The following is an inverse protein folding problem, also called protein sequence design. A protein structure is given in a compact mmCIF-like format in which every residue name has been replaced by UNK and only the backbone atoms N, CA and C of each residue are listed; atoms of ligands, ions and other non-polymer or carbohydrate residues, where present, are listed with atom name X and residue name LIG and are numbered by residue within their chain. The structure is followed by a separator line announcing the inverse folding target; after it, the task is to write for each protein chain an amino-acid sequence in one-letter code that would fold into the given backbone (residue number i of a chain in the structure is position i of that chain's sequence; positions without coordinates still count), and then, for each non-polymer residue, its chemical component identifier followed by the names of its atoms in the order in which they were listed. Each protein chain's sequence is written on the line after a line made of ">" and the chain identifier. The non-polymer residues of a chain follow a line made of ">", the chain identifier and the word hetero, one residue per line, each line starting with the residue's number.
data_IF_701726393412
#
_entry.id   IF_701726393412
#
_cell.length_a   1.000
_cell.length_b   1.000
_cell.length_c   1.000
_cell.angle_alpha   90.00
_cell.angle_beta   90.00
_cell.angle_gamma   90.00
#
_symmetry.space_group_name_H-M   'P 1'
#
loop_
_entity.id
_entity.type
_entity.pdbx_description
1 polymer ?
#
# COMPACT_ATOMS: atom_id res chain seq x y z
N UNK A 1 -25.20 23.69 -16.12
CA UNK A 1 -25.23 22.27 -16.58
C UNK A 1 -24.83 21.32 -15.25
N UNK A 2 -26.01 20.86 -15.13
CA UNK A 2 -25.87 19.71 -13.99
C UNK A 2 -25.12 18.21 -14.21
N UNK A 3 -24.31 18.24 -15.76
CA UNK A 3 -23.42 16.83 -15.80
C UNK A 3 -21.96 17.03 -15.21
N UNK A 4 -21.30 18.01 -14.56
CA UNK A 4 -20.63 17.76 -13.95
C UNK A 4 -20.43 17.39 -12.72
N UNK A 5 -21.84 17.33 -12.08
CA UNK A 5 -21.69 17.29 -10.18
C UNK A 5 -21.83 15.44 -9.62
N UNK A 6 -21.83 14.68 -10.62
CA UNK A 6 -22.21 12.83 -10.54
C UNK A 6 -21.14 12.03 -10.29
N UNK A 7 -19.79 12.46 -10.99
CA UNK A 7 -18.63 11.87 -11.84
C UNK A 7 -17.52 12.78 -11.29
N UNK A 8 -16.99 11.86 -10.08
CA UNK A 8 -15.73 12.56 -9.33
C UNK A 8 -14.05 11.57 -10.31
N UNK A 9 -13.58 12.68 -10.88
CA UNK A 9 -12.27 12.02 -11.10
C UNK A 9 -11.25 11.53 -10.27
N UNK A 10 -10.80 10.54 -11.33
CA UNK A 10 -9.47 9.69 -10.62
C UNK A 10 -8.03 11.14 -10.49
N UNK A 11 -8.39 12.20 -9.84
CA UNK A 11 -7.35 13.30 -10.03
C UNK A 11 -6.97 13.66 -8.82
N UNK A 12 -5.38 13.62 -9.07
CA UNK A 12 -4.64 13.58 -7.89
C UNK A 12 -3.58 14.97 -8.13
N UNK A 13 -3.92 16.02 -8.64
CA UNK A 13 -3.30 17.55 -9.40
C UNK A 13 -2.79 18.02 -8.12
N UNK A 14 -1.75 18.56 -7.78
CA UNK A 14 -1.33 19.16 -6.73
C UNK A 14 -1.28 18.15 -5.29
N UNK A 15 -1.85 16.79 -5.09
CA UNK A 15 -1.64 16.22 -3.89
C UNK A 15 -0.10 15.25 -3.91
N UNK A 16 0.49 15.35 -2.96
CA UNK A 16 1.69 15.18 -2.63
C UNK A 16 1.34 12.95 -2.08
N UNK A 17 2.35 12.39 -2.04
CA UNK A 17 1.61 11.10 -1.90
C UNK A 17 2.86 10.65 -1.31
N UNK A 18 3.31 10.06 -0.08
CA UNK A 18 3.97 8.88 0.32
C UNK A 18 3.76 7.70 0.23
N UNK A 19 4.85 6.78 -0.67
CA UNK A 19 4.64 5.31 -0.91
C UNK A 19 6.03 4.64 -0.31
N UNK A 20 5.76 3.71 0.97
CA UNK A 20 6.34 3.40 1.13
C UNK A 20 7.20 1.80 0.30
N UNK A 21 8.54 1.28 0.40
CA UNK A 21 8.61 0.22 -0.15
C UNK A 21 8.62 0.61 -1.90
N UNK A 22 8.85 1.53 -1.97
CA UNK A 22 8.53 1.77 -3.46
C UNK A 22 9.14 1.51 -4.77
N UNK A 23 10.51 1.04 -4.54
CA UNK A 23 11.46 0.46 -5.43
C UNK A 23 11.19 -0.40 -6.39
N UNK A 24 10.17 -1.58 -5.84
CA UNK A 24 9.76 -2.73 -7.06
C UNK A 24 8.36 -2.92 -6.60
N UNK A 25 7.89 -3.64 -7.50
CA UNK A 25 6.42 -4.58 -6.92
C UNK A 25 5.30 -3.54 -7.35
N UNK A 26 4.22 -3.80 -6.26
CA UNK A 26 2.91 -3.35 -5.96
C UNK A 26 3.36 -1.48 -5.76
N UNK A 27 4.29 -1.59 -4.94
CA UNK A 27 5.20 -0.17 -4.59
C UNK A 27 5.54 1.03 -5.59
N UNK A 28 6.55 0.50 -6.14
CA UNK A 28 6.86 0.98 -7.60
C UNK A 28 5.66 1.44 -8.53
N UNK A 29 5.08 0.51 -8.80
CA UNK A 29 3.41 0.48 -9.45
C UNK A 29 2.65 1.73 -9.31
N UNK A 30 2.37 1.87 -7.72
CA UNK A 30 1.41 2.18 -6.78
C UNK A 30 2.28 4.33 -7.52
N UNK A 31 3.67 4.25 -7.03
CA UNK A 31 4.20 5.43 -7.24
C UNK A 31 3.86 6.02 -8.65
N UNK A 32 3.99 5.17 -9.79
CA UNK A 32 4.01 5.58 -10.97
C UNK A 32 2.14 6.16 -11.64
N UNK A 33 1.59 4.92 -10.75
CA UNK A 33 -0.05 5.34 -10.96
C UNK A 33 -0.10 6.37 -10.46
N UNK A 34 0.07 6.86 -9.49
CA UNK A 34 -0.35 7.94 -8.46
C UNK A 34 0.28 9.44 -9.25
N UNK A 35 1.47 8.93 -9.03
CA UNK A 35 2.10 10.18 -10.09
C UNK A 35 1.06 10.44 -11.99
N UNK A 36 1.15 9.53 -12.74
CA UNK A 36 0.22 9.79 -13.93
C UNK A 36 -1.31 10.22 -13.54
N UNK A 37 -1.65 9.86 -12.63
CA UNK A 37 -2.86 10.52 -11.97
C UNK A 37 -2.73 12.21 -11.45
N UNK A 38 -0.83 12.68 -11.28
CA UNK A 38 -0.97 14.28 -10.97
C UNK A 38 -0.38 14.18 -10.17
N UNK A 39 -0.06 13.48 -9.03
CA UNK A 39 0.49 13.44 -7.82
C UNK A 39 1.77 13.52 -7.93
N UNK A 40 2.25 14.28 -6.68
CA UNK A 40 4.03 14.24 -6.56
C UNK A 40 4.43 12.94 -5.97
N UNK A 41 5.04 12.46 -5.45
CA UNK A 41 5.71 11.38 -5.22
C UNK A 41 6.92 11.81 -4.16
N UNK A 42 6.65 10.95 -2.85
CA UNK A 42 7.76 10.87 -1.93
C UNK A 42 7.57 8.70 -1.93
N UNK A 43 9.01 9.09 -2.47
CA UNK A 43 9.35 7.40 -2.66
C UNK A 43 10.27 7.22 -1.23
N UNK A 44 9.38 5.76 -0.54
CA UNK A 44 10.64 5.58 0.40
C UNK A 44 11.39 4.05 0.17
N UNK A 45 12.43 3.73 0.41
CA UNK A 45 13.17 2.82 -0.29
C UNK A 45 14.40 2.06 0.41
N UNK A 46 15.28 1.09 0.08
CA UNK A 46 16.26 0.42 0.84
C UNK A 46 17.56 0.71 -0.16
N UNK A 47 16.71 0.99 -1.69
CA UNK A 47 17.58 0.97 -2.29
C UNK A 47 17.40 2.25 -3.60
N UNK A 48 19.22 2.83 -3.38
CA UNK A 48 19.33 3.98 -3.81
C UNK A 48 18.85 3.88 -5.84
N UNK A 49 19.61 3.15 -6.04
CA UNK A 49 19.66 2.71 -7.77
C UNK A 49 18.47 2.63 -7.87
N UNK A 50 17.35 1.76 -7.27
CA UNK A 50 15.90 1.55 -7.97
C UNK A 50 15.17 3.10 -7.68
N UNK A 51 15.40 3.50 -6.37
CA UNK A 51 14.94 4.80 -6.58
C UNK A 51 15.22 5.74 -7.33
N UNK A 52 16.16 5.84 -7.95
CA UNK A 52 17.01 7.33 -9.25
C UNK A 52 16.38 6.33 -10.68
N UNK A 53 16.13 5.06 -10.51
CA UNK A 53 15.25 4.17 -11.47
C UNK A 53 14.00 4.92 -11.38
N UNK A 54 13.22 5.13 -10.14
CA UNK A 54 11.81 5.57 -10.32
C UNK A 54 12.01 7.04 -10.74
N UNK A 55 12.55 7.86 -10.10
CA UNK A 55 12.68 9.08 -10.74
C UNK A 55 12.85 9.31 -11.99
N UNK A 56 13.49 8.77 -12.75
CA UNK A 56 13.68 8.50 -13.77
C UNK A 56 12.29 8.62 -14.51
N UNK A 57 11.35 7.72 -14.76
CA UNK A 57 10.33 7.64 -15.03
C UNK A 57 9.25 8.47 -14.53
N UNK A 58 9.36 9.32 -12.91
CA UNK A 58 8.54 10.00 -12.81
C UNK A 58 8.54 11.21 -13.35
N UNK A 59 9.97 11.59 -13.25
CA UNK A 59 10.29 13.50 -14.37
C UNK A 59 9.77 13.25 -15.37
N UNK A 60 9.05 11.91 -15.97
CA UNK A 60 8.73 12.02 -17.65
C UNK A 60 7.46 12.41 -17.51
N UNK A 61 6.54 12.52 -16.17
CA UNK A 61 4.83 12.85 -15.92
C UNK A 61 5.08 14.28 -15.33
N UNK A 62 6.15 15.16 -15.87
CA UNK A 62 6.06 16.42 -14.99
C UNK A 62 5.38 16.83 -13.44
N UNK A 63 5.68 15.92 -12.82
CA UNK A 63 5.49 15.82 -11.32
C UNK A 63 6.52 15.92 -10.26
N UNK A 64 6.44 16.58 -8.92
CA UNK A 64 7.80 16.66 -8.66
C UNK A 64 7.98 15.20 -7.81
N UNK A 65 9.12 14.97 -7.62
CA UNK A 65 9.87 13.17 -7.05
C UNK A 65 10.79 13.44 -5.71
N UNK A 66 10.75 13.20 -4.71
CA UNK A 66 11.34 13.15 -3.73
C UNK A 66 11.52 11.48 -3.51
N UNK A 67 12.68 11.06 -2.92
CA UNK A 67 13.19 9.72 -2.55
C UNK A 67 13.93 9.68 -1.17
N UNK A 68 13.52 8.70 -0.27
CA UNK A 68 14.16 8.55 0.83
C UNK A 68 14.14 7.68 0.94
N UNK A 69 16.03 7.42 1.17
CA UNK A 69 16.88 6.03 1.39
C UNK A 69 16.90 5.38 2.70
N UNK A 70 15.58 4.82 2.84
CA UNK A 70 15.50 4.64 4.44
C UNK A 70 14.44 2.98 4.41
N UNK A 71 15.27 2.44 5.54
CA UNK A 71 14.35 1.36 5.99
C UNK A 71 12.99 2.05 7.12
N UNK A 72 11.87 1.51 6.49
CA UNK A 72 10.69 1.64 7.51
C UNK A 72 10.58 1.37 9.18
N UNK A 73 11.54 0.43 9.40
CA UNK A 73 11.94 0.22 10.71
C UNK A 73 12.85 1.09 11.24
N UNK A 74 13.49 1.54 11.05
CA UNK A 74 14.09 2.90 11.52
C UNK A 74 13.25 4.34 11.79
N UNK A 75 12.57 4.49 12.62
CA UNK A 75 11.73 4.84 13.32
C UNK A 75 11.93 7.13 13.57
N UNK A 76 13.53 6.24 14.27
CA UNK A 76 14.34 8.17 14.07
C UNK A 76 14.39 9.03 12.58
N UNK A 77 14.87 7.99 12.15
CA UNK A 77 14.94 8.24 10.34
C UNK A 77 13.70 8.66 9.68
N UNK A 78 13.03 8.03 9.47
CA UNK A 78 11.66 7.76 9.19
C UNK A 78 11.16 9.39 9.79
N UNK A 79 11.31 9.55 11.26
CA UNK A 79 10.59 10.63 11.72
C UNK A 79 11.36 12.15 11.43
N UNK A 80 12.06 12.24 11.14
CA UNK A 80 13.59 13.12 11.07
C UNK A 80 12.78 13.28 9.16
N UNK A 81 12.80 12.40 8.11
CA UNK A 81 12.76 12.64 7.12
C UNK A 81 10.92 13.24 7.01
N UNK A 82 9.82 12.82 7.80
CA UNK A 82 8.72 12.67 7.58
C UNK A 82 8.39 14.44 7.78
N UNK A 83 9.27 14.89 9.21
CA UNK A 83 9.07 16.06 9.57
C UNK A 83 9.81 17.21 8.71
N UNK A 84 10.30 17.00 7.91
CA UNK A 84 10.82 17.79 6.64
C UNK A 84 9.80 18.07 5.33
N UNK A 85 8.98 17.40 5.33
CA UNK A 85 7.89 17.23 3.98
C UNK A 85 6.83 18.79 4.21
N UNK A 86 6.92 19.04 3.60
CA UNK A 86 6.03 20.61 3.18
C UNK A 86 4.61 20.65 2.97
N UNK A 87 4.63 19.54 2.36
CA UNK A 87 3.07 18.92 1.87
C UNK A 87 2.89 17.76 1.99
N UNK A 88 1.83 17.12 2.34
CA UNK A 88 1.32 15.42 2.28
C UNK A 88 -0.24 15.58 2.25
N UNK A 89 -0.55 15.00 1.39
CA UNK A 89 -1.66 14.49 1.25
C UNK A 89 -2.47 12.89 1.22
N UNK A 90 -1.28 11.98 1.01
CA UNK A 90 -1.90 10.75 0.64
C UNK A 90 -0.58 9.79 1.38
N UNK A 91 -0.41 8.46 2.08
CA UNK A 91 0.35 7.81 2.84
C UNK A 91 -0.27 6.53 1.83
N UNK A 92 0.45 5.68 1.25
CA UNK A 92 0.60 4.46 0.66
C UNK A 92 1.41 3.66 1.49
N UNK A 93 1.23 2.82 3.01
CA UNK A 93 1.66 1.45 3.57
C UNK A 93 1.88 0.15 2.93
N UNK A 94 3.11 0.39 2.03
CA UNK A 94 3.06 -0.84 1.18
C UNK A 94 4.48 -1.83 1.13
N UNK A 95 5.30 -0.84 2.20
CA UNK A 95 6.13 -2.05 2.83
C UNK A 95 5.89 -3.12 3.47
N UNK A 96 6.59 -4.26 2.86
CA UNK A 96 6.15 -5.37 3.44
C UNK A 96 6.91 -6.65 3.27
N UNK A 97 7.14 -7.90 3.95
CA UNK A 97 7.94 -9.38 3.76
C UNK A 97 6.59 -10.08 4.35
N UNK A 98 7.02 -11.46 3.62
CA UNK A 98 6.48 -12.79 3.96
C UNK A 98 7.88 -13.84 4.06
N UNK A 99 7.66 -14.65 4.93
CA UNK A 99 8.75 -15.86 5.05
C UNK A 99 7.43 -17.10 5.22
N UNK A 100 7.71 -17.81 4.26
CA UNK A 100 6.89 -18.88 4.09
C UNK A 100 7.21 -19.73 5.48
N UNK A 101 6.48 -20.27 6.18
CA UNK A 101 6.78 -21.46 7.10
C UNK A 101 6.09 -22.47 7.81
N UNK A 102 6.09 -23.45 7.77
CA UNK A 102 4.99 -24.09 8.37
C UNK A 102 5.09 -24.20 9.99
N UNK A 103 3.50 -24.01 10.63
CA UNK A 103 3.54 -23.80 11.88
C UNK A 103 4.27 -24.00 12.99
N UNK A 104 4.48 -25.53 12.84
CA UNK A 104 5.54 -25.85 13.81
C UNK A 104 7.14 -26.07 13.71
N UNK A 105 7.16 -25.45 12.92
CA UNK A 105 8.69 -25.04 12.49
C UNK A 105 9.36 -23.49 11.92
N UNK A 106 8.35 -22.65 12.51
CA UNK A 106 8.33 -21.32 12.33
C UNK A 106 9.49 -20.45 13.45
N UNK A 107 9.97 -19.95 12.55
CA UNK A 107 11.66 -19.30 13.73
C UNK A 107 11.34 -18.44 14.15
N UNK A 108 11.80 -17.97 15.26
CA UNK A 108 10.99 -16.94 16.57
C UNK A 108 12.03 -15.28 15.62
N UNK A 109 12.83 -15.46 14.64
CA UNK A 109 13.75 -14.57 13.86
C UNK A 109 12.33 -13.97 12.68
N UNK A 110 11.81 -15.24 12.18
CA UNK A 110 10.68 -14.51 11.45
C UNK A 110 9.60 -14.07 11.96
N UNK A 111 9.10 -14.37 12.82
CA UNK A 111 8.00 -13.95 13.46
C UNK A 111 7.87 -12.12 13.85
N UNK A 112 9.34 -11.64 14.20
CA UNK A 112 9.95 -10.48 14.57
C UNK A 112 9.97 -10.02 13.39
N UNK A 113 10.57 -10.39 12.29
CA UNK A 113 10.42 -9.44 11.16
C UNK A 113 9.36 -9.16 10.52
N UNK A 114 8.50 -10.41 10.68
CA UNK A 114 7.42 -10.24 9.97
C UNK A 114 6.41 -9.05 10.36
N UNK A 115 6.96 -9.29 11.57
CA UNK A 115 5.87 -7.61 12.77
C UNK A 115 6.20 -6.77 12.75
N UNK A 116 7.61 -6.73 12.77
CA UNK A 116 8.42 -5.30 12.62
C UNK A 116 7.87 -4.50 10.91
N UNK A 117 8.28 -5.22 10.47
CA UNK A 117 7.88 -4.38 8.98
C UNK A 117 6.39 -4.31 8.85
N UNK A 118 5.47 -5.61 9.13
CA UNK A 118 3.98 -5.70 8.12
C UNK A 118 3.29 -4.95 9.42
N UNK A 119 3.76 -4.49 10.72
CA UNK A 119 2.42 -4.41 11.61
C UNK A 119 3.07 -3.26 12.50
N UNK A 120 4.49 -2.66 12.84
CA UNK A 120 4.80 -1.94 13.88
C UNK A 120 5.43 -1.27 13.11
N UNK A 121 6.03 -1.41 11.65
CA UNK A 121 6.67 0.19 10.90
C UNK A 121 5.05 0.71 10.13
N UNK A 122 4.56 -0.30 9.51
CA UNK A 122 2.82 0.43 8.94
C UNK A 122 2.26 1.57 10.07
N UNK A 123 1.72 1.16 11.10
CA UNK A 123 1.33 1.77 12.30
C UNK A 123 2.43 2.72 12.71
N UNK A 124 3.86 2.90 13.00
CA UNK A 124 4.63 3.78 13.27
C UNK A 124 4.66 5.41 12.20
N UNK A 125 4.46 4.76 10.79
CA UNK A 125 4.92 5.37 9.95
C UNK A 125 3.49 6.23 9.50
N UNK A 126 2.57 5.24 9.61
CA UNK A 126 1.03 5.78 9.93
C UNK A 126 0.87 6.73 10.71
N UNK A 127 1.28 7.01 11.68
CA UNK A 127 1.30 8.04 12.97
C UNK A 127 1.98 8.98 12.70
N UNK A 128 3.34 8.73 12.27
CA UNK A 128 4.32 9.99 11.84
C UNK A 128 3.35 10.98 10.40
N UNK A 129 2.82 9.97 9.46
CA UNK A 129 2.28 10.62 8.14
C UNK A 129 0.82 11.35 8.92
N UNK A 130 -0.04 10.69 9.67
CA UNK A 130 -0.95 11.51 10.04
C UNK A 130 -0.74 12.52 10.85
N UNK A 131 0.16 12.99 12.10
CA UNK A 131 0.74 14.24 12.79
C UNK A 131 1.08 15.04 11.38
N UNK A 132 1.82 14.69 10.73
CA UNK A 132 2.22 15.41 9.19
C UNK A 132 0.95 16.62 9.01
N UNK A 133 0.13 15.44 7.95
CA UNK A 133 -0.88 15.71 7.20
C UNK A 133 -2.00 16.66 7.90
N UNK A 134 -2.07 16.46 9.54
CA UNK A 134 -3.03 17.31 10.57
C UNK A 134 -2.71 18.58 10.40
N UNK A 135 -1.19 18.55 10.67
CA UNK A 135 -0.37 19.71 10.73
C UNK A 135 0.35 21.11 9.77
N UNK A 136 -0.29 20.29 8.29
CA UNK A 136 -0.19 20.59 7.01
C UNK A 136 -0.90 20.81 6.01
N UNK A 137 -1.91 19.88 6.26
CA UNK A 137 -3.58 20.57 5.61
C UNK A 137 -4.77 20.11 6.60
N UNK A 138 -5.20 21.16 6.51
CA UNK A 138 -6.22 21.18 7.47
C UNK A 138 -7.75 20.34 6.54
N UNK A 139 -7.18 20.57 5.25
CA UNK A 139 -8.15 19.53 4.63
C UNK A 139 -8.59 18.10 4.48
N UNK A 140 -7.68 17.49 5.31
CA UNK A 140 -7.50 16.57 5.48
C UNK A 140 -6.83 15.19 4.87
N UNK A 141 -6.43 13.83 4.80
CA UNK A 141 -6.11 13.20 3.83
C UNK A 141 -6.55 12.07 2.98
N UNK A 142 -5.75 10.74 3.08
CA UNK A 142 -6.06 9.71 2.72
C UNK A 142 -4.84 8.50 2.72
N UNK A 143 -5.27 7.42 4.05
CA UNK A 143 -3.98 6.75 4.53
C UNK A 143 -4.70 5.61 3.58
N UNK A 144 -4.07 4.62 2.57
CA UNK A 144 -3.96 3.23 2.35
C UNK A 144 -2.97 2.32 3.17
N UNK A 145 -3.51 1.00 3.62
CA UNK A 145 -2.61 0.34 4.01
C UNK A 145 -2.75 -0.74 2.81
N UNK A 146 -1.23 -1.24 2.72
CA UNK A 146 -1.85 -2.85 1.69
C UNK A 146 -1.29 -3.94 2.34
N UNK A 147 -2.73 -4.52 2.72
CA UNK A 147 -2.76 -6.04 3.67
C UNK A 147 -2.78 -6.86 2.68
N UNK A 148 -3.69 -7.97 2.68
CA UNK A 148 -3.41 -9.46 1.42
C UNK A 148 -5.25 -9.63 1.61
N UNK A 149 -5.51 -10.39 1.09
CA UNK A 149 -6.40 -11.49 1.04
C UNK A 149 -6.28 -12.11 2.82
N UNK A 150 -4.96 -12.55 2.55
CA UNK A 150 -4.33 -13.20 4.19
C UNK A 150 -4.64 -12.26 5.38
N UNK A 151 -5.23 -11.16 5.12
CA UNK A 151 -5.67 -10.49 6.10
C UNK A 151 -7.67 -10.63 6.30
N UNK A 152 -8.34 -11.64 5.40
CA UNK A 152 -9.29 -11.45 5.51
C UNK A 152 -9.52 -13.49 5.45
N UNK A 153 -8.78 -14.53 4.93
CA UNK A 153 -8.51 -15.68 5.12
C UNK A 153 -7.50 -15.87 5.50
N UNK A 154 -6.93 -17.35 6.30
CA UNK A 154 -5.89 -17.65 6.15
C UNK A 154 -5.29 -18.68 4.71
N UNK A 155 -3.83 -18.72 4.96
CA UNK A 155 -3.12 -19.41 4.45
C UNK A 155 -1.89 -20.25 4.50
N UNK A 156 -2.05 -21.49 4.31
CA UNK A 156 -1.07 -22.56 4.05
C UNK A 156 0.18 -22.22 5.04
N UNK A 157 0.90 -22.73 5.48
CA UNK A 157 2.40 -22.17 5.69
C UNK A 157 2.77 -20.59 5.71
N UNK A 158 1.20 -19.57 6.35
CA UNK A 158 1.51 -17.89 6.46
C UNK A 158 0.92 -17.64 7.73
N UNK A 159 0.76 -18.45 8.91
CA UNK A 159 0.22 -17.97 10.03
C UNK A 159 0.89 -16.91 10.35
N UNK A 160 2.20 -16.50 10.53
CA UNK A 160 2.34 -15.44 11.06
C UNK A 160 2.21 -14.17 10.01
N UNK A 161 2.20 -14.52 8.51
CA UNK A 161 2.01 -13.44 7.92
C UNK A 161 0.28 -12.81 7.74
N UNK A 162 -0.72 -13.93 7.95
CA UNK A 162 -1.55 -13.84 8.31
C UNK A 162 -1.74 -13.18 9.59
N UNK A 163 -1.23 -13.16 10.05
CA UNK A 163 -2.08 -12.61 11.76
C UNK A 163 -1.55 -10.79 11.43
N UNK A 164 -0.24 -11.01 10.83
CA UNK A 164 0.28 -9.47 10.47
C UNK A 164 -0.60 -8.52 9.37
N UNK A 165 -1.55 -9.28 9.23
CA UNK A 165 -2.13 -8.65 8.00
C UNK A 165 -3.59 -8.40 8.39
N UNK A 166 -4.14 -9.29 9.52
CA UNK A 166 -5.19 -9.16 9.67
C UNK A 166 -4.77 -8.61 10.99
N UNK A 167 -3.55 -7.99 11.39
CA UNK A 167 -3.38 -7.27 12.73
C UNK A 167 -3.85 -5.92 11.49
N UNK A 168 -3.01 -5.39 10.38
CA UNK A 168 -3.19 -4.60 9.40
C UNK A 168 -4.75 -4.01 9.21
N UNK A 169 -5.74 -5.10 8.89
CA UNK A 169 -7.15 -4.74 9.17
C UNK A 169 -7.73 -4.23 10.13
N UNK A 170 -7.21 -4.73 11.21
CA UNK A 170 -7.77 -4.14 12.30
C UNK A 170 -7.05 -2.76 13.45
N UNK A 171 -6.09 -2.20 12.68
CA UNK A 171 -5.11 -1.03 12.55
C UNK A 171 -6.24 -0.28 11.82
N UNK A 172 -6.39 -0.51 10.99
CA UNK A 172 -6.92 0.31 9.51
C UNK A 172 -8.37 0.78 10.31
N UNK A 173 -8.96 -0.03 11.13
CA UNK A 173 -10.47 0.47 11.29
C UNK A 173 -10.06 1.69 12.91
N UNK A 174 -9.47 1.20 13.12
CA UNK A 174 -8.90 1.83 14.75
C UNK A 174 -8.43 3.58 14.02
N UNK A 175 -7.64 3.38 13.16
CA UNK A 175 -7.37 4.74 12.87
C UNK A 175 -8.08 4.99 12.12
N UNK A 176 -9.19 4.82 11.05
CA UNK A 176 -10.66 5.47 10.66
C UNK A 176 -11.27 6.25 11.27
N UNK A 177 -11.65 5.38 12.53
CA UNK A 177 -12.26 6.04 13.48
C UNK A 177 -11.64 7.20 14.41
N UNK A 178 -10.55 6.97 14.67
CA UNK A 178 -9.92 8.18 15.24
C UNK A 178 -9.50 9.24 14.41
N UNK A 179 -9.00 9.16 13.26
CA UNK A 179 -8.35 10.44 12.60
C UNK A 179 -10.19 10.97 11.65
N UNK A 180 -11.24 10.30 12.00
CA UNK A 180 -11.88 10.97 10.73
C UNK A 180 -12.59 12.24 11.66
N UNK A 181 -12.30 12.85 12.67
CA UNK A 181 -12.31 14.64 12.89
C UNK A 181 -11.57 15.15 12.41
N UNK A 182 -10.21 14.27 12.24
CA UNK A 182 -9.33 15.57 11.24
C UNK A 182 -9.90 15.14 9.86
N UNK A 183 -10.99 14.92 9.18
CA UNK A 183 -11.21 14.54 7.89
C UNK A 183 -10.03 13.40 7.10
N UNK A 184 -9.59 12.56 7.35
CA UNK A 184 -7.94 11.60 7.26
C UNK A 184 -8.84 10.28 6.92
N UNK A 185 -9.31 9.76 6.00
CA UNK A 185 -9.84 8.52 5.49
C UNK A 185 -8.73 7.32 5.59
N UNK A 186 -9.13 6.49 6.12
CA UNK A 186 -8.28 4.94 6.27
C UNK A 186 -8.97 3.94 5.76
N UNK A 187 -8.68 3.20 4.51
CA UNK A 187 -8.49 2.31 3.95
C UNK A 187 -7.36 1.18 3.84
N UNK A 188 -8.20 -0.42 3.52
CA UNK A 188 -6.98 -1.07 2.85
C UNK A 188 -7.32 -1.38 1.56
N UNK A 189 -6.20 -1.88 1.13
CA UNK A 189 -6.14 -2.99 -0.37
C UNK A 189 -6.26 -4.03 0.19
N UNK A 190 -6.54 -4.92 -0.27
CA UNK A 190 -6.46 -6.54 -0.15
C UNK A 190 -6.17 -7.67 -1.48
N UNK A 191 -5.05 -7.60 -2.08
CA UNK A 191 -4.64 -7.80 -3.12
C UNK A 191 -4.39 -9.72 -2.64
N UNK A 192 -4.79 -10.33 -3.71
CA UNK A 192 -4.64 -12.24 -3.75
C UNK A 192 -2.49 -11.89 -4.75
N UNK A 193 -2.25 -12.81 -4.74
CA UNK A 193 -0.79 -13.37 -5.56
C UNK A 193 -0.96 -12.51 -6.56
N UNK A 194 0.01 -10.88 -6.55
CA UNK A 194 0.10 -10.12 -7.73
C UNK A 194 1.06 -10.74 -8.35
N UNK A 195 1.53 -10.80 -9.56
CA UNK A 195 2.33 -11.13 -10.96
C UNK A 195 3.37 -9.33 -10.80
N UNK A 196 4.48 -9.75 -10.01
CA UNK A 196 5.64 -9.34 -9.41
C UNK A 196 6.80 -9.59 -9.95
N UNK A 197 8.03 -8.66 -9.69
CA UNK A 197 8.99 -9.23 -9.90
C UNK A 197 9.58 -10.30 -8.82
N UNK A 198 9.64 -10.25 -8.26
CA UNK A 198 9.36 -11.31 -6.96
C UNK A 198 8.61 -12.49 -6.95
N UNK A 199 7.65 -12.30 -7.18
CA UNK A 199 6.58 -13.20 -7.69
C UNK A 199 6.50 -14.47 -8.95
N UNK A 200 7.47 -13.65 -9.60
CA UNK A 200 7.29 -13.95 -11.40
C UNK A 200 7.88 -15.94 -10.98
N UNK A 201 8.59 -15.73 -10.22
CA UNK A 201 9.50 -17.32 -10.18
C UNK A 201 8.80 -18.22 -9.75
N UNK A 202 7.39 -17.86 -8.83
CA UNK A 202 6.39 -19.04 -8.36
C UNK A 202 5.34 -18.99 -9.91
N UNK A 203 5.30 -18.55 -10.54
CA UNK A 203 4.21 -18.64 -12.07
C UNK A 203 5.13 -19.25 -12.39
N UNK A 204 6.22 -19.51 -12.77
CA UNK A 204 7.17 -20.30 -13.55
C UNK A 204 7.12 -22.11 -13.19
N UNK A 205 6.76 -21.98 -12.16
CA UNK A 205 5.90 -23.56 -12.08
C UNK A 205 4.31 -23.45 -12.40
N UNK A 206 4.63 -24.24 -13.33
CA UNK A 206 3.26 -24.70 -13.76
C UNK A 206 1.91 -25.13 -13.33
N UNK A 207 1.84 -26.23 -11.94
CA UNK A 207 1.19 -26.72 -11.29
C UNK A 207 0.73 -25.12 -10.42
N UNK A 208 1.54 -24.42 -9.33
CA UNK A 208 1.42 -23.30 -8.79
C UNK A 208 0.67 -22.50 -9.67
N UNK A 209 0.99 -21.98 -10.93
CA UNK A 209 0.30 -21.29 -11.78
C UNK A 209 -1.46 -21.52 -12.06
N UNK A 210 -1.64 -23.09 -12.38
CA UNK A 210 -2.33 -23.48 -12.49
C UNK A 210 -3.56 -23.51 -11.41
N UNK A 211 -2.96 -23.77 -10.10
CA UNK A 211 -3.89 -23.59 -8.69
C UNK A 211 -3.74 -22.36 -8.73
N UNK A 212 -3.10 -21.43 -8.74
CA UNK A 212 -3.83 -20.02 -8.55
C UNK A 212 -5.11 -19.47 -9.15
N UNK A 213 -5.09 -20.37 -11.26
CA UNK A 213 -5.82 -20.21 -11.75
C UNK A 213 -7.03 -20.57 -11.36
N UNK A 214 -7.11 -21.75 -10.71
CA UNK A 214 -8.54 -22.73 -10.93
C UNK A 214 -9.20 -21.66 -9.13
N UNK A 215 -7.84 -21.23 -8.71
CA UNK A 215 -8.90 -20.89 -7.24
C UNK A 215 -8.86 -19.16 -7.57
N UNK A 216 -8.83 -18.83 -8.41
CA UNK A 216 -9.69 -17.78 -9.44
C UNK A 216 -11.12 -17.74 -10.05
N UNK A 217 -11.81 -17.28 -9.05
CA UNK A 217 -13.10 -17.71 -10.28
C UNK A 217 -12.97 -16.26 -11.52
N UNK A 218 -12.13 -15.60 -11.89
CA UNK A 218 -12.08 -14.50 -12.41
C UNK A 218 -11.18 -15.60 -13.86
N UNK A 219 -10.44 -16.51 -13.53
CA UNK A 219 -9.76 -17.10 -13.90
C UNK A 219 -7.89 -16.34 -14.45
N UNK A 220 -7.43 -15.11 -13.74
CA UNK A 220 -6.87 -14.31 -13.97
C UNK A 220 -5.84 -14.26 -12.94
N UNK A 221 -5.00 -14.05 -13.24
CA UNK A 221 -3.41 -13.41 -11.98
C UNK A 221 -4.09 -11.87 -11.82
N UNK A 222 -4.10 -11.66 -10.68
CA UNK A 222 -3.87 -10.03 -10.23
C UNK A 222 -2.47 -9.51 -10.78
N UNK A 223 -2.70 -8.45 -11.58
CA UNK A 223 -1.79 -7.48 -12.04
C UNK A 223 -1.28 -6.63 -11.21
N UNK A 224 0.05 -5.65 -11.32
CA UNK A 224 0.20 -4.33 -10.07
C UNK A 224 -0.53 -3.35 -10.80
N UNK A 225 -0.89 -3.67 -12.06
CA UNK A 225 -2.23 -2.43 -12.09
C UNK A 225 -3.71 -2.58 -11.52
N UNK A 226 -4.14 -3.79 -11.63
CA UNK A 226 -5.34 -3.61 -10.86
C UNK A 226 -5.44 -3.19 -9.32
N UNK A 227 -4.14 -3.24 -8.65
CA UNK A 227 -3.79 -2.93 -7.54
C UNK A 227 -3.62 -1.06 -7.20
N UNK A 228 -2.62 -0.91 -8.29
CA UNK A 228 -2.42 0.42 -8.04
C UNK A 228 -3.32 1.38 -8.41
N UNK A 229 -4.57 1.12 -9.43
CA UNK A 229 -5.91 1.77 -9.66
C UNK A 229 -6.54 1.36 -8.37
N UNK A 230 -7.04 0.74 -7.84
CA UNK A 230 -7.77 0.53 -6.69
C UNK A 230 -7.28 1.87 -5.53
N UNK A 231 -5.91 1.84 -5.68
CA UNK A 231 -5.39 3.06 -4.84
C UNK A 231 -5.04 4.23 -5.16
N UNK A 232 -5.30 4.48 -6.32
CA UNK A 232 -5.14 5.70 -6.83
C UNK A 232 -6.73 6.33 -6.79
N UNK A 233 -7.78 5.20 -6.63
CA UNK A 233 -9.38 5.48 -6.50
C UNK A 233 -9.45 6.31 -5.02
N UNK A 234 -8.84 5.02 -3.66
CA UNK A 234 -8.38 5.03 -2.68
C UNK A 234 -8.04 6.90 -1.99
N UNK A 235 -6.97 6.93 -2.88
CA UNK A 235 -6.23 8.65 -2.65
C UNK A 235 -6.94 9.18 -3.20
N UNK A 236 -7.96 9.62 -4.33
CA UNK A 236 -8.44 10.94 -5.15
C UNK A 236 -9.80 11.29 -4.11
N UNK A 237 -10.86 12.29 -4.58
CA UNK A 237 -12.03 12.62 -4.04
C UNK A 237 -12.96 11.65 -4.27
N UNK A 238 -12.83 10.81 -5.44
CA UNK A 238 -14.20 9.84 -5.49
C UNK A 238 -14.36 8.98 -4.87
N UNK A 239 -13.42 8.72 -3.71
CA UNK A 239 -13.91 7.83 -2.26
C UNK A 239 -13.72 8.61 -1.17
N UNK A 240 -14.18 10.10 -1.25
CA UNK A 240 -14.33 10.90 -0.36
C UNK A 240 -15.67 10.14 0.96
N UNK A 241 -15.95 9.12 0.37
CA UNK A 241 -17.28 8.75 1.98
C UNK A 241 -16.97 7.35 2.16
N UNK A 242 -15.19 7.10 1.68
CA UNK A 242 -15.08 5.44 2.07
C UNK A 242 -13.90 5.85 2.69
N UNK A 243 -14.24 4.89 4.03
CA UNK A 243 -13.52 4.97 5.29
C UNK A 243 -13.37 3.90 6.17
N UNK A 244 -12.27 3.38 6.62
CA UNK A 244 -12.25 1.62 7.30
C UNK A 244 -12.61 1.03 6.87
N UNK A 245 -12.98 0.60 5.58
CA UNK A 245 -13.33 -0.56 4.55
C UNK A 245 -11.75 -1.00 3.80
N UNK A 246 -11.94 -2.15 3.08
CA UNK A 246 -11.05 -3.09 2.93
C UNK A 246 -11.84 -3.17 0.92
N UNK A 247 -10.69 -3.13 0.10
CA UNK A 247 -11.03 -3.44 -1.05
C UNK A 247 -10.20 -4.71 -1.53
N UNK A 248 -10.92 -5.92 -1.75
CA UNK A 248 -10.51 -6.96 -2.33
C UNK A 248 -10.42 -6.60 -3.43
N UNK A 249 -8.77 -7.29 -4.36
CA UNK A 249 -8.86 -7.66 -5.53
C UNK A 249 -7.87 -9.04 -5.44
N UNK A 250 -9.00 -9.72 -6.07
CA UNK A 250 -8.52 -11.64 -5.85
C UNK A 250 -9.31 -12.28 -6.80
N UNK A 251 -10.52 -11.20 -7.94
CA UNK A 251 -10.77 -12.23 -8.80
C UNK A 251 -12.00 -13.10 -8.30
N UNK A 252 -12.53 -12.82 -7.10
CA UNK A 252 -13.17 -13.70 -6.44
C UNK A 252 -12.63 -15.04 -5.45
N UNK A 253 -11.48 -14.75 -5.36
CA UNK A 253 -10.90 -16.08 -4.17
C UNK A 253 -11.27 -16.34 -2.99
N UNK A 254 -11.69 -15.31 -2.47
CA UNK A 254 -12.29 -14.89 -1.28
C UNK A 254 -14.01 -14.69 -1.35
N UNK A 255 -14.46 -14.90 -2.24
CA UNK A 255 -15.99 -15.29 -2.01
C UNK A 255 -16.69 -16.02 -1.36
N UNK A 256 -16.16 -17.42 -1.13
CA UNK A 256 -16.29 -18.51 -1.43
C UNK A 256 -15.86 -19.08 0.52
#
# INVERSE_FOLDING_TARGET
>A
TIMGLFLKDIILKGKTALVTGATKGIGRGTAIALAQAGANIIAVGRNQTELDSLQKIIKKLKVKYHSFNCDVNDFELMKKYISKIKKLDVLVNNAGTNIPEPFLNVKKSSVETILNVNTKAVFNVAQLCANQIIKLNKKGGSIINISSIFGIVAGQNRTVYSMSKFGVEGLTKGMALDLAKYNIRVNSVCPNIVLTPRTKKYFANRNYNRYVKENTPLNKTVTISDVATSIAFLASDASSMITGTSIIIDGGWTAR
#
